data_IF_449648168765
#
_entry.id   IF_449648168765
#
_cell.length_a   1.000
_cell.length_b   1.000
_cell.length_c   1.000
_cell.angle_alpha   90.00
_cell.angle_beta   90.00
_cell.angle_gamma   90.00
#
_symmetry.space_group_name_H-M   'P 1'
#
loop_
_entity.id
_entity.type
_entity.pdbx_description
1 polymer ?
#
# COMPACT_ATOMS: atom_id res chain seq x y z
N UNK A 1 7.80 7.29 9.97
CA UNK A 1 8.13 7.80 8.50
C UNK A 1 7.78 6.54 7.50
N UNK A 2 6.90 7.30 6.20
CA UNK A 2 7.04 6.39 5.46
C UNK A 2 7.92 5.25 5.07
N UNK A 3 6.99 4.36 4.74
CA UNK A 3 7.99 2.67 4.67
C UNK A 3 8.97 2.92 3.46
N UNK A 4 10.65 2.31 3.58
CA UNK A 4 11.32 2.51 2.89
C UNK A 4 10.92 1.09 1.53
N UNK A 5 10.88 1.46 0.15
CA UNK A 5 10.51 0.52 -0.41
C UNK A 5 11.77 -0.56 -1.10
N UNK A 6 12.97 -0.29 -0.70
CA UNK A 6 13.88 -0.74 -0.28
C UNK A 6 14.53 -1.97 0.41
N UNK A 7 13.46 -1.29 1.37
CA UNK A 7 13.71 -2.17 2.89
C UNK A 7 13.97 -3.75 2.45
N UNK A 8 12.89 -4.32 1.73
CA UNK A 8 12.50 -5.60 1.08
C UNK A 8 12.87 -6.05 -0.24
N UNK A 9 14.15 -5.35 -0.18
CA UNK A 9 15.10 -6.04 -2.31
C UNK A 9 15.42 -7.30 -1.70
N UNK A 10 16.30 -7.40 -0.75
CA UNK A 10 16.96 -8.88 0.07
C UNK A 10 15.55 -9.70 0.58
N UNK A 11 14.76 -9.86 0.61
CA UNK A 11 13.99 -10.62 0.68
C UNK A 11 13.03 -11.60 -0.04
N UNK A 12 14.01 -12.74 0.38
CA UNK A 12 12.95 -13.72 -0.89
C UNK A 12 12.39 -13.74 -1.03
N UNK A 13 11.48 -14.19 -2.34
CA UNK A 13 10.54 -14.74 -2.90
C UNK A 13 9.37 -13.62 -3.03
N UNK A 14 8.64 -13.44 -4.02
CA UNK A 14 7.55 -12.50 -3.88
C UNK A 14 7.11 -12.03 -3.20
N UNK A 15 6.10 -12.90 -2.76
CA UNK A 15 4.94 -13.26 -1.44
C UNK A 15 5.32 -12.81 0.26
N UNK A 16 7.02 -13.41 -0.16
CA UNK A 16 7.22 -12.56 1.10
C UNK A 16 7.72 -11.28 1.70
N UNK A 17 8.09 -10.68 0.19
CA UNK A 17 8.21 -9.47 0.18
C UNK A 17 7.38 -8.42 -0.01
N UNK A 18 6.30 -9.15 -0.58
CA UNK A 18 4.47 -8.02 -1.01
C UNK A 18 4.30 -8.16 0.99
N UNK A 19 4.72 -9.17 1.74
CA UNK A 19 3.54 -9.58 2.54
C UNK A 19 4.42 -8.22 3.37
N UNK A 20 5.61 -8.22 3.77
CA UNK A 20 6.79 -7.59 4.56
C UNK A 20 6.17 -6.00 4.38
N UNK A 21 5.99 -5.82 3.27
CA UNK A 21 5.82 -4.28 2.63
C UNK A 21 4.51 -4.12 3.35
N UNK A 22 3.40 -4.94 3.14
CA UNK A 22 2.10 -4.44 3.36
C UNK A 22 2.40 -4.58 5.24
N UNK A 23 2.75 -4.96 5.55
CA UNK A 23 2.61 -5.21 7.02
C UNK A 23 3.61 -3.80 7.64
N UNK A 24 4.79 -3.51 7.08
CA UNK A 24 5.25 -2.09 7.17
C UNK A 24 4.20 -1.04 6.61
N UNK A 25 3.58 -1.26 5.89
CA UNK A 25 2.48 0.22 5.28
C UNK A 25 1.55 0.47 5.87
N UNK A 26 0.94 -0.48 6.43
CA UNK A 26 -0.51 -1.19 6.92
C UNK A 26 -0.08 -0.44 8.93
N UNK A 27 0.96 -0.85 9.47
CA UNK A 27 1.56 -0.23 10.50
C UNK A 27 1.74 0.86 10.45
N UNK A 28 2.20 2.10 9.46
CA UNK A 28 2.68 3.20 8.95
C UNK A 28 1.05 3.55 9.54
N UNK A 29 0.06 3.16 8.50
CA UNK A 29 -1.29 3.92 8.36
C UNK A 29 -1.86 3.66 9.12
N UNK A 30 -1.78 2.88 10.33
CA UNK A 30 -2.51 3.09 12.04
C UNK A 30 -1.64 4.20 12.53
N UNK A 31 -0.48 4.37 12.53
CA UNK A 31 0.14 5.57 13.12
C UNK A 31 -0.69 6.76 12.52
N UNK A 32 -0.59 6.91 11.36
CA UNK A 32 -0.79 8.68 10.66
C UNK A 32 -2.27 8.52 10.30
N UNK A 33 -2.98 7.86 10.52
CA UNK A 33 -4.45 7.68 10.15
C UNK A 33 -5.51 9.17 10.19
N UNK A 34 -5.65 9.60 10.81
CA UNK A 34 -6.43 10.66 11.48
C UNK A 34 -5.99 11.65 10.71
N UNK A 35 -4.52 12.20 10.77
CA UNK A 35 -4.19 13.44 9.88
C UNK A 35 -3.97 12.95 8.43
N UNK A 36 -3.63 11.38 8.32
CA UNK A 36 -3.62 11.05 6.65
C UNK A 36 -5.28 11.17 5.73
N UNK A 37 -6.37 10.89 6.96
CA UNK A 37 -7.55 11.16 6.01
C UNK A 37 -8.09 12.58 5.75
N UNK A 38 -7.68 13.57 6.62
CA UNK A 38 -7.53 14.69 6.65
C UNK A 38 -7.14 15.55 4.91
N UNK A 39 -5.39 15.07 5.77
CA UNK A 39 -4.81 15.76 3.96
C UNK A 39 -5.46 14.97 2.74
N UNK A 40 -5.95 13.82 2.50
CA UNK A 40 -6.33 13.08 1.74
C UNK A 40 -7.44 13.88 1.22
N UNK A 41 -8.59 14.19 2.21
CA UNK A 41 -9.67 14.89 2.06
C UNK A 41 -9.74 16.66 1.02
N UNK A 42 -8.59 17.18 2.21
CA UNK A 42 -8.64 18.73 1.73
C UNK A 42 -7.79 18.59 0.31
N UNK A 43 -6.73 17.69 -0.13
CA UNK A 43 -6.10 17.72 -1.06
C UNK A 43 -6.77 17.93 -2.50
N UNK A 44 -8.38 17.66 -2.58
CA UNK A 44 -9.20 17.99 -3.29
C UNK A 44 -9.72 19.35 -3.73
N UNK A 45 -9.12 20.14 -2.71
CA UNK A 45 -9.83 21.84 -2.99
C UNK A 45 -8.29 22.59 -2.50
N UNK A 46 -7.25 21.85 -1.97
CA UNK A 46 -6.28 23.02 -1.36
C UNK A 46 -4.75 22.46 -2.39
N UNK A 47 -4.33 23.11 -3.18
CA UNK A 47 -3.19 22.69 -4.78
C UNK A 47 -2.01 22.42 -3.47
N UNK A 48 -1.68 22.84 -2.71
CA UNK A 48 -0.46 22.43 -2.19
C UNK A 48 -0.57 21.08 -1.52
N UNK A 49 -2.04 21.10 -1.10
CA UNK A 49 -2.09 19.06 -0.26
C UNK A 49 -2.00 18.46 -1.39
N UNK A 50 -2.38 18.91 -2.81
CA UNK A 50 -2.10 18.15 -3.92
C UNK A 50 -0.86 17.53 -4.06
N UNK A 51 0.24 18.63 -4.07
CA UNK A 51 1.77 18.32 -4.48
C UNK A 51 2.06 17.31 -3.27
N UNK A 52 2.00 17.34 -1.92
CA UNK A 52 2.31 16.65 -0.75
C UNK A 52 1.62 14.94 -1.51
N UNK A 53 0.44 14.97 -1.80
CA UNK A 53 -0.38 13.42 -2.02
C UNK A 53 0.49 13.33 -3.36
N UNK A 54 0.62 14.12 -4.02
CA UNK A 54 1.17 13.02 -5.44
C UNK A 54 2.59 12.74 -5.67
N UNK A 55 3.13 13.37 -4.14
CA UNK A 55 4.83 12.54 -4.11
C UNK A 55 4.31 11.47 -3.31
N UNK A 56 3.39 11.16 -2.60
CA UNK A 56 3.38 9.74 -1.82
C UNK A 56 2.91 8.86 -2.92
N UNK A 57 1.53 9.11 -3.61
CA UNK A 57 1.49 8.60 -4.86
C UNK A 57 2.28 8.17 -5.91
N UNK A 58 3.02 8.82 -6.18
CA UNK A 58 4.59 8.33 -6.57
C UNK A 58 5.22 7.30 -5.87
N UNK A 59 5.46 7.57 -4.93
CA UNK A 59 6.37 6.79 -3.43
C UNK A 59 5.16 5.46 -3.44
N UNK A 60 4.18 5.44 -3.71
CA UNK A 60 3.28 3.87 -4.14
C UNK A 60 3.55 3.63 -5.22
N UNK A 61 3.55 4.37 -6.21
CA UNK A 61 3.54 3.57 -7.47
C UNK A 61 5.40 3.11 -8.05
N UNK A 62 6.01 3.35 -7.70
CA UNK A 62 7.57 3.27 -7.54
C UNK A 62 7.55 1.54 -6.61
N UNK A 63 6.61 1.66 -5.36
CA UNK A 63 6.69 0.37 -4.56
C UNK A 63 6.00 -0.37 -5.73
N UNK A 64 4.42 -0.14 -5.94
CA UNK A 64 4.06 -1.10 -6.48
C UNK A 64 4.85 -1.98 -8.11
N UNK A 65 5.50 -0.98 -8.48
CA UNK A 65 6.18 -1.70 -9.65
C UNK A 65 7.71 -2.55 -8.91
N UNK A 66 7.97 -1.79 -8.22
CA UNK A 66 9.17 -3.29 -7.40
C UNK A 66 8.63 -4.33 -6.76
N UNK A 67 7.42 -4.28 -6.37
CA UNK A 67 6.58 -5.33 -6.00
C UNK A 67 6.47 -6.54 -7.00
N UNK A 68 5.67 -5.83 -7.96
CA UNK A 68 5.38 -6.48 -9.64
C UNK A 68 6.31 -7.45 -9.98
N UNK A 69 7.16 -6.47 -10.21
CA UNK A 69 8.70 -6.35 -11.46
C UNK A 69 8.92 -8.45 -12.03
N UNK A 70 9.18 -9.50 -10.92
CA UNK A 70 9.43 -10.76 -10.81
C UNK A 70 7.90 -11.46 -10.48
N UNK A 71 7.03 -10.65 -10.80
CA UNK A 71 5.56 -11.77 -10.95
C UNK A 71 5.35 -12.16 -12.18
N UNK A 72 4.84 -13.66 -12.70
CA UNK A 72 3.90 -13.61 -13.89
C UNK A 72 2.69 -12.77 -13.79
N UNK A 73 2.26 -12.43 -15.16
CA UNK A 73 0.99 -11.73 -15.25
C UNK A 73 2.02 -10.32 -14.72
N UNK A 74 3.02 -9.43 -15.26
CA UNK A 74 2.96 -8.63 -14.73
C UNK A 74 1.83 -7.35 -14.65
N UNK A 75 1.03 -7.30 -15.57
CA UNK A 75 0.02 -5.97 -15.97
C UNK A 75 -0.70 -5.81 -14.50
N UNK A 76 -1.58 -7.39 -14.37
CA UNK A 76 -2.11 -8.26 -13.82
C UNK A 76 -2.30 -7.72 -12.32
N UNK A 77 -0.98 -8.01 -12.04
CA UNK A 77 -0.10 -8.36 -10.49
C UNK A 77 -0.24 -6.83 -10.44
N UNK A 78 0.61 -6.01 -11.02
CA UNK A 78 0.75 -4.64 -10.47
C UNK A 78 -0.18 -3.86 -10.11
N UNK A 79 -1.23 -3.90 -11.05
CA UNK A 79 -3.02 -3.68 -10.23
C UNK A 79 -3.54 -4.28 -8.63
N UNK A 80 -3.60 -5.40 -8.82
CA UNK A 80 -3.76 -6.12 -7.35
C UNK A 80 -2.67 -5.46 -6.81
N UNK A 81 -1.43 -4.95 -6.67
CA UNK A 81 -0.59 -4.94 -5.62
C UNK A 81 -0.73 -3.26 -5.39
N UNK A 82 -1.03 -2.50 -6.29
CA UNK A 82 -1.28 -0.65 -6.61
C UNK A 82 -2.71 -0.58 -5.40
N UNK A 83 -3.95 -1.93 -5.54
CA UNK A 83 -4.89 -1.14 -5.14
C UNK A 83 -4.53 -2.15 -3.25
N UNK A 84 -3.63 -2.90 -3.22
CA UNK A 84 -3.35 -3.40 -1.89
C UNK A 84 -2.87 -2.57 -1.30
N UNK A 85 -1.77 -1.64 -1.76
CA UNK A 85 -1.23 -0.35 -1.04
C UNK A 85 -1.83 0.90 -1.03
N UNK A 86 -2.99 1.17 -1.57
CA UNK A 86 -3.87 2.26 -1.58
C UNK A 86 -4.56 2.74 0.13
N UNK A 87 -4.43 3.46 0.68
CA UNK A 87 -4.62 4.31 1.95
C UNK A 87 -6.50 3.86 2.36
N UNK A 88 -7.34 3.98 1.34
CA UNK A 88 -8.42 3.70 1.28
C UNK A 88 -9.11 2.13 1.21
N UNK A 89 -8.33 1.09 0.52
CA UNK A 89 -7.79 0.26 0.40
C UNK A 89 -8.32 -0.99 2.07
N UNK A 90 -6.74 -0.30 2.47
CA UNK A 90 -6.56 -0.59 4.45
C UNK A 90 -7.37 -0.02 5.18
N UNK A 91 -8.14 1.38 5.01
CA UNK A 91 -9.02 1.81 5.74
C UNK A 91 -10.36 1.35 5.77
N UNK A 92 -10.66 1.00 4.69
CA UNK A 92 -11.91 0.07 4.59
C UNK A 92 -12.00 -1.40 5.07
N UNK A 93 -10.48 -2.27 5.13
CA UNK A 93 -10.56 -3.67 5.62
C UNK A 93 -10.50 -3.29 7.32
N UNK A 94 -9.43 -2.02 7.56
CA UNK A 94 -9.60 -2.48 9.31
C UNK A 94 -10.65 -1.64 9.80
N UNK A 95 -11.07 -0.52 9.32
CA UNK A 95 -12.26 0.22 10.18
C UNK A 95 -13.64 0.27 10.00
N UNK A 96 -14.02 -0.51 8.78
CA UNK A 96 -15.46 -0.78 8.17
C UNK A 96 -15.58 -2.38 8.68
N UNK A 97 -14.69 -2.74 8.21
CA UNK A 97 -14.75 -4.29 8.16
C UNK A 97 -14.12 -4.90 9.18
N UNK A 98 -13.22 -4.20 10.63
CA UNK A 98 -13.10 -4.46 11.14
C UNK A 98 -11.91 -5.42 11.46
N UNK A 99 -11.03 -5.32 10.29
CA UNK A 99 -9.83 -6.70 10.53
C UNK A 99 -9.25 -5.97 11.12
N UNK A 100 -7.46 -7.38 11.71
CA UNK A 100 -7.27 -6.63 12.22
C UNK A 100 -5.74 -6.59 10.61
N UNK A 101 -4.46 -5.69 11.48
CA UNK A 101 -3.50 -5.70 10.55
C UNK A 101 -2.92 -6.86 9.88
N UNK A 102 -2.68 -7.85 10.59
CA UNK A 102 -2.79 -9.35 9.74
C UNK A 102 -3.90 -9.90 8.87
N UNK A 103 -5.09 -9.90 9.67
CA UNK A 103 -6.04 -10.12 8.68
C UNK A 103 -5.88 -8.96 6.98
N UNK A 104 -5.75 -8.35 6.86
CA UNK A 104 -5.86 -7.21 6.27
C UNK A 104 -4.79 -7.87 4.92
N UNK A 105 -3.87 -7.88 5.79
CA UNK A 105 -2.28 -7.94 4.87
C UNK A 105 -2.94 -9.42 4.27
N UNK A 106 -3.45 -10.62 5.14
CA UNK A 106 -3.17 -11.88 4.51
C UNK A 106 -4.49 -11.88 3.45
N UNK A 107 -5.04 -10.86 3.46
CA UNK A 107 -6.62 -11.08 2.14
C UNK A 107 -5.89 -10.08 1.33
N UNK A 108 -5.29 -8.80 0.98
CA UNK A 108 -4.57 -8.15 0.19
C UNK A 108 -3.37 -9.24 -0.24
N UNK A 109 -2.73 -10.35 0.47
CA UNK A 109 -1.62 -10.98 -0.42
C UNK A 109 -2.28 -12.31 -1.35
N UNK A 110 -3.56 -12.89 -0.70
CA UNK A 110 -4.21 -13.53 -1.31
C UNK A 110 -4.66 -12.76 -3.09
N UNK A 111 -5.34 -11.48 -2.62
CA UNK A 111 -5.60 -11.12 -4.05
C UNK A 111 -4.91 -10.61 -4.98
N UNK A 112 -3.49 -10.44 -4.40
CA UNK A 112 -2.20 -10.32 -5.54
C UNK A 112 -1.74 -11.54 -6.37
N UNK A 113 -1.89 -12.73 -5.15
CA UNK A 113 -1.61 -14.27 -5.66
C UNK A 113 -2.82 -14.75 -6.77
N UNK A 114 -3.97 -14.24 -6.41
CA UNK A 114 -5.11 -14.89 -7.46
C UNK A 114 -4.89 -13.96 -8.59
N UNK A 115 -4.08 -13.18 -9.00
CA UNK A 115 -4.12 -12.06 -10.36
C UNK A 115 -3.26 -12.86 -11.32
#
# INVERSE_FOLDING_TARGET
PFPDPRAWTDVDGGEARLRAALLALYGWYEDVEPELAIFRRDAQVHELNAEVIAEDDRKLAELADALARDWPRRKAVRAAVGHALEFETWRSLARRQGLSRRQAVDAMTQLVLAA
#
